data_IF_705229805221
#
_entry.id   IF_705229805221
#
_cell.length_a   1.000
_cell.length_b   1.000
_cell.length_c   1.000
_cell.angle_alpha   90.00
_cell.angle_beta   90.00
_cell.angle_gamma   90.00
#
_symmetry.space_group_name_H-M   'P 1'
#
loop_
_entity.id
_entity.type
_entity.pdbx_description
1 polymer ?
#
# COMPACT_ATOMS: atom_id res chain seq x y z
N UNK A 1 1.77 27.78 -25.90
CA UNK A 1 1.33 26.59 -24.78
C UNK A 1 1.57 27.29 -23.95
N UNK A 2 1.05 27.59 -22.66
CA UNK A 2 1.21 28.20 -21.67
C UNK A 2 2.51 26.58 -20.55
N UNK A 3 3.22 27.04 -19.84
CA UNK A 3 3.92 26.28 -19.20
C UNK A 3 3.42 25.02 -18.60
N UNK A 4 1.94 24.99 -17.97
CA UNK A 4 1.17 24.27 -17.56
C UNK A 4 0.75 23.29 -18.60
N UNK A 5 1.00 23.59 -19.60
CA UNK A 5 0.54 22.48 -20.49
C UNK A 5 1.28 21.86 -20.99
N UNK A 6 3.15 22.46 -21.25
CA UNK A 6 4.30 22.10 -21.37
C UNK A 6 4.65 20.65 -20.29
N UNK A 7 3.79 20.67 -19.00
CA UNK A 7 4.38 19.88 -17.99
C UNK A 7 3.96 18.25 -18.49
N UNK A 8 4.99 17.04 -18.15
CA UNK A 8 4.47 15.73 -18.06
C UNK A 8 3.17 15.10 -17.75
N UNK A 9 2.89 15.83 -16.38
CA UNK A 9 1.44 15.52 -15.79
C UNK A 9 0.74 15.92 -17.15
N UNK A 10 0.32 17.43 -17.08
CA UNK A 10 -0.48 17.77 -18.51
C UNK A 10 -0.94 16.97 -19.63
N UNK A 11 0.85 16.59 -20.34
CA UNK A 11 0.66 15.80 -21.74
C UNK A 11 -0.08 14.52 -21.25
N UNK A 12 0.36 13.36 -20.07
CA UNK A 12 0.03 12.35 -19.63
C UNK A 12 -1.67 12.52 -19.62
N UNK A 13 -2.26 13.33 -18.67
CA UNK A 13 -3.68 13.72 -18.40
C UNK A 13 -4.14 13.97 -20.20
N UNK A 14 -3.67 14.34 -20.55
CA UNK A 14 -4.38 14.86 -22.31
C UNK A 14 -4.27 13.52 -23.20
N UNK A 15 -3.06 13.40 -23.34
CA UNK A 15 -2.69 12.16 -23.98
C UNK A 15 -3.54 10.51 -23.51
N UNK A 16 -3.69 10.70 -22.18
CA UNK A 16 -4.65 9.45 -21.61
C UNK A 16 -6.18 9.17 -21.66
N UNK A 17 -6.62 10.72 -22.30
CA UNK A 17 -7.99 10.87 -22.30
C UNK A 17 -8.78 9.91 -23.08
N UNK A 18 -9.99 9.56 -23.27
CA UNK A 18 -11.11 9.05 -23.80
C UNK A 18 -11.73 10.25 -24.13
N UNK A 19 -11.94 9.65 -26.15
CA UNK A 19 -12.31 10.81 -26.60
C UNK A 19 -13.30 10.04 -27.70
N UNK A 20 -14.61 10.45 -27.81
CA UNK A 20 -15.95 9.32 -28.28
C UNK A 20 -15.73 9.48 -29.86
N UNK A 21 -14.89 9.86 -30.34
CA UNK A 21 -14.76 9.59 -31.90
C UNK A 21 -13.37 8.82 -32.29
N UNK A 22 -12.68 8.77 -31.13
CA UNK A 22 -11.27 7.75 -31.39
C UNK A 22 -11.37 6.77 -30.42
N UNK A 23 -12.40 6.31 -29.16
CA UNK A 23 -12.13 5.40 -28.62
C UNK A 23 -12.14 4.14 -28.98
N UNK A 24 -12.68 3.85 -30.41
CA UNK A 24 -12.59 2.73 -31.27
C UNK A 24 -11.03 2.09 -31.70
N UNK A 25 -10.48 3.17 -32.12
CA UNK A 25 -8.97 3.70 -33.06
C UNK A 25 -7.80 3.65 -32.18
N UNK A 26 -8.07 4.00 -30.69
CA UNK A 26 -7.01 4.18 -29.78
C UNK A 26 -6.27 3.10 -29.87
N UNK A 27 -5.25 3.08 -30.22
CA UNK A 27 -3.96 1.72 -30.46
C UNK A 27 -3.53 1.79 -28.77
N UNK A 28 -3.48 0.63 -27.94
CA UNK A 28 -2.65 -0.11 -27.43
C UNK A 28 -1.07 -0.49 -27.45
N UNK A 29 -0.45 -0.08 -26.60
CA UNK A 29 0.88 -1.04 -26.28
C UNK A 29 0.57 -2.46 -26.18
N UNK A 30 1.52 -3.41 -27.07
CA UNK A 30 1.02 -4.92 -26.72
C UNK A 30 2.05 -5.31 -24.96
N UNK A 31 1.39 -5.30 -24.51
CA UNK A 31 1.95 -5.45 -23.08
C UNK A 31 1.67 -7.00 -22.75
N UNK A 32 2.54 -8.08 -22.09
CA UNK A 32 2.15 -9.52 -21.83
C UNK A 32 1.50 -9.16 -20.54
N UNK A 33 0.44 -9.76 -20.08
CA UNK A 33 0.18 -9.58 -18.46
C UNK A 33 0.78 -9.97 -17.54
N UNK A 34 0.71 -9.59 -16.36
CA UNK A 34 1.61 -10.18 -15.20
C UNK A 34 0.94 -10.81 -14.48
N UNK A 35 1.55 -12.14 -13.69
CA UNK A 35 0.84 -12.57 -12.60
C UNK A 35 0.02 -12.35 -11.78
N UNK A 36 -1.39 -12.45 -11.73
CA UNK A 36 -1.88 -12.15 -10.61
C UNK A 36 -1.65 -12.08 -9.39
N UNK A 37 -0.91 -12.50 -8.82
CA UNK A 37 -0.25 -12.99 -7.21
C UNK A 37 1.15 -12.99 -7.33
N UNK A 38 1.81 -12.39 -6.24
CA UNK A 38 3.10 -12.39 -6.11
C UNK A 38 3.54 -13.64 -4.96
N UNK A 39 4.53 -14.19 -4.70
CA UNK A 39 4.79 -15.43 -4.14
C UNK A 39 6.64 -15.31 -3.61
N UNK A 40 7.36 -15.56 -2.43
CA UNK A 40 8.14 -15.94 -2.42
C UNK A 40 8.44 -17.20 -1.61
N UNK A 41 8.20 -18.06 -2.51
CA UNK A 41 8.37 -19.51 -2.12
C UNK A 41 9.05 -20.17 -1.18
N UNK A 42 10.98 -19.38 -0.94
CA UNK A 42 11.98 -19.47 -0.07
C UNK A 42 11.58 -18.58 0.96
N UNK A 43 10.81 -17.84 1.27
CA UNK A 43 10.91 -17.58 2.47
C UNK A 43 9.52 -17.99 3.76
N UNK A 44 10.90 -17.91 4.65
CA UNK A 44 9.97 -17.76 6.12
C UNK A 44 8.71 -17.47 5.89
N UNK A 45 7.56 -18.31 6.46
CA UNK A 45 6.13 -17.57 6.02
C UNK A 45 5.71 -17.55 7.62
N UNK A 46 4.69 -16.36 7.74
CA UNK A 46 3.64 -16.26 9.15
C UNK A 46 2.64 -16.04 9.02
N UNK A 47 1.28 -17.25 8.98
CA UNK A 47 -0.04 -17.01 9.31
C UNK A 47 -0.36 -15.87 9.37
N UNK A 48 -1.00 -15.43 8.97
CA UNK A 48 -1.92 -14.15 9.72
C UNK A 48 -3.43 -14.46 10.70
N UNK A 49 -3.76 -14.55 11.56
CA UNK A 49 -5.00 -14.71 12.14
C UNK A 49 -5.91 -14.23 11.52
N UNK A 50 -7.35 -14.66 12.02
CA UNK A 50 -8.28 -13.78 11.39
C UNK A 50 -8.65 -12.26 11.76
N UNK A 51 -8.70 -12.20 10.44
CA UNK A 51 -9.32 -9.98 11.27
C UNK A 51 -9.74 -9.47 11.85
N UNK A 52 -9.26 -9.34 13.12
CA UNK A 52 -10.44 -8.20 13.94
C UNK A 52 -10.62 -7.37 13.84
N UNK A 53 -12.53 -7.21 14.05
CA UNK A 53 -13.20 -5.57 13.71
C UNK A 53 -12.64 -5.01 14.64
N UNK A 54 -12.15 -3.55 14.01
CA UNK A 54 -12.22 -2.33 15.56
C UNK A 54 -13.31 -2.54 15.47
N UNK A 55 -13.08 -1.87 17.25
CA UNK A 55 -13.94 -1.50 18.48
C UNK A 55 -15.26 0.07 17.60
N UNK A 56 -14.58 0.64 17.10
CA UNK A 56 -15.06 1.97 16.90
C UNK A 56 -16.14 1.94 15.40
N UNK A 57 -17.21 2.40 15.23
CA UNK A 57 -17.43 2.48 13.62
C UNK A 57 -17.21 3.30 12.79
N UNK A 58 -17.75 2.96 11.73
CA UNK A 58 -17.28 3.88 10.41
C UNK A 58 -17.65 5.40 10.50
N UNK A 59 -18.87 6.05 10.95
CA UNK A 59 -18.54 7.27 10.82
C UNK A 59 -17.60 8.05 11.69
N UNK A 60 -17.52 7.32 12.59
CA UNK A 60 -16.43 8.12 14.09
C UNK A 60 -15.06 7.79 13.68
N UNK A 61 -14.56 6.56 12.50
CA UNK A 61 -13.47 6.46 11.95
C UNK A 61 -13.22 7.53 11.10
N UNK A 62 -14.64 7.83 10.04
CA UNK A 62 -13.95 8.74 9.25
C UNK A 62 -14.16 10.35 9.88
N UNK A 63 -15.13 10.94 11.09
CA UNK A 63 -14.38 11.82 11.28
C UNK A 63 -13.55 12.36 12.08
N UNK A 64 -12.73 11.44 12.52
CA UNK A 64 -11.94 11.55 14.06
C UNK A 64 -10.34 10.98 13.24
N UNK A 65 -10.08 10.22 11.94
CA UNK A 65 -9.26 9.99 11.22
C UNK A 65 -8.39 11.36 11.10
N UNK A 66 -7.04 11.34 11.25
CA UNK A 66 -6.05 12.40 11.10
C UNK A 66 -4.47 11.46 11.24
N UNK A 67 -3.95 12.56 10.36
CA UNK A 67 -2.30 11.79 9.91
C UNK A 67 -1.74 12.28 10.88
N UNK A 68 -1.62 11.19 11.91
CA UNK A 68 -0.89 11.36 13.03
C UNK A 68 0.79 10.82 13.39
N UNK A 69 1.61 11.41 13.23
CA UNK A 69 2.96 11.17 13.02
C UNK A 69 3.63 10.94 14.52
N UNK A 70 3.03 11.04 14.95
CA UNK A 70 3.95 10.37 16.81
C UNK A 70 3.44 9.15 17.38
N UNK A 71 4.46 8.31 17.65
CA UNK A 71 3.65 6.80 17.85
C UNK A 71 4.11 6.64 19.19
N UNK A 72 3.69 5.66 20.23
CA UNK A 72 3.75 4.87 21.62
C UNK A 72 5.06 4.04 21.06
N UNK A 73 5.63 3.83 22.24
CA UNK A 73 6.49 2.36 22.02
C UNK A 73 5.65 0.71 22.16
N UNK A 74 4.72 1.07 22.05
CA UNK A 74 3.82 -0.22 22.47
C UNK A 74 3.29 -0.70 21.12
N UNK A 75 4.26 -2.23 20.86
CA UNK A 75 4.06 -3.34 19.77
C UNK A 75 2.55 -3.23 19.76
N UNK A 76 2.05 -3.48 18.53
CA UNK A 76 1.10 -4.03 17.52
C UNK A 76 0.83 -5.58 17.57
N UNK A 77 -0.73 -6.24 18.37
CA UNK A 77 -0.40 -7.59 18.24
C UNK A 77 -0.91 -8.26 16.80
N UNK A 78 -0.69 -9.07 16.76
CA UNK A 78 -0.38 -9.54 15.29
C UNK A 78 -1.85 -10.06 14.70
N UNK A 79 -2.89 -9.96 15.47
CA UNK A 79 -4.32 -9.22 15.37
C UNK A 79 -4.50 -8.16 14.48
N UNK A 80 -4.14 -7.29 15.09
CA UNK A 80 -4.36 -5.99 14.65
C UNK A 80 -3.49 -5.49 13.37
N UNK A 81 -1.99 -6.56 13.64
CA UNK A 81 -1.84 -6.04 11.93
C UNK A 81 -2.34 -6.81 11.29
N UNK A 82 -3.06 -8.35 11.30
CA UNK A 82 -3.94 -9.05 10.10
C UNK A 82 -4.83 -8.12 9.65
N UNK A 83 -6.03 -7.17 10.90
CA UNK A 83 -6.82 -6.42 10.76
C UNK A 83 -6.51 -5.27 9.74
N UNK A 84 -5.45 -4.68 10.03
CA UNK A 84 -4.82 -3.60 9.33
C UNK A 84 -4.61 -3.64 7.93
N UNK A 85 -3.95 -5.08 7.58
CA UNK A 85 -3.86 -5.68 6.61
C UNK A 85 -4.87 -6.36 5.28
N UNK A 86 -5.96 -7.23 6.61
CA UNK A 86 -7.08 -7.07 5.61
C UNK A 86 -8.44 -6.17 5.35
N UNK A 87 -7.64 -4.77 6.25
CA UNK A 87 -8.64 -3.73 5.31
C UNK A 87 -8.03 -3.11 4.08
N UNK A 88 -6.86 -3.11 4.17
CA UNK A 88 -6.27 -2.63 2.90
C UNK A 88 -6.45 -3.85 0.97
N UNK A 89 -6.14 -4.96 1.59
CA UNK A 89 -5.90 -6.12 0.86
C UNK A 89 -6.43 -7.11 0.65
N UNK A 90 -7.61 -7.74 2.07
CA UNK A 90 -8.06 -8.69 2.59
C UNK A 90 -8.82 -9.45 1.86
N UNK A 91 -9.48 -10.66 1.66
CA UNK A 91 -10.59 -11.44 0.61
C UNK A 91 -12.07 -10.74 0.89
N UNK A 92 -12.37 -10.30 -0.44
CA UNK A 92 -13.89 -9.91 0.31
C UNK A 92 -15.25 -10.34 -0.29
N UNK A 93 -14.99 -11.52 -0.94
CA UNK A 93 -15.74 -12.11 -1.65
C UNK A 93 -15.35 -12.86 -2.49
N UNK A 94 -16.57 -13.79 -3.66
CA UNK A 94 -15.69 -13.79 -5.15
C UNK A 94 -17.15 -14.14 -5.69
N UNK A 95 -16.23 -13.66 -7.35
CA UNK A 95 -17.60 -13.26 -8.18
C UNK A 95 -16.58 -14.21 -9.45
N UNK A 96 -17.80 -15.32 -10.06
CA UNK A 96 -16.98 -15.86 -11.53
C UNK A 96 -15.89 -16.30 -11.14
N UNK A 97 -14.96 -17.15 -10.19
CA UNK A 97 -13.89 -17.45 -9.60
C UNK A 97 -13.08 -16.54 -9.40
N UNK A 98 -12.93 -14.92 -9.66
CA UNK A 98 -11.82 -14.17 -9.07
C UNK A 98 -12.91 -13.64 -7.41
N UNK A 99 -11.51 -13.93 -7.06
CA UNK A 99 -11.66 -13.21 -5.33
C UNK A 99 -11.53 -11.95 -5.31
N UNK A 100 -12.29 -11.45 -4.58
CA UNK A 100 -12.79 -10.08 -4.42
C UNK A 100 -11.65 -9.24 -3.52
N UNK A 101 -11.40 -8.14 -3.07
CA UNK A 101 -10.64 -7.62 -2.28
C UNK A 101 -11.21 -6.51 -1.23
N UNK A 102 -10.88 -6.08 -0.27
CA UNK A 102 -11.27 -4.91 0.64
C UNK A 102 -11.68 -3.75 -0.26
N UNK A 103 -10.27 -3.58 -0.92
CA UNK A 103 -10.09 -2.28 -2.12
C UNK A 103 -10.48 -2.82 -2.64
N UNK A 104 -11.46 -1.44 -4.21
CA UNK A 104 -11.84 -1.77 -5.16
C UNK A 104 -9.94 -1.76 -5.95
N UNK A 105 -10.24 -2.46 -7.27
CA UNK A 105 -9.68 -2.34 -8.58
C UNK A 105 -9.98 -2.21 -9.39
N UNK A 106 -9.48 -1.13 -10.93
CA UNK A 106 -9.81 -0.99 -11.81
C UNK A 106 -10.26 -2.73 -12.71
N UNK A 107 -11.54 -2.99 -13.50
CA UNK A 107 -10.91 -4.01 -13.90
C UNK A 107 -10.75 -5.55 -12.92
N UNK A 108 -10.59 -5.44 -11.90
CA UNK A 108 -10.31 -6.52 -10.89
C UNK A 108 -8.74 -6.62 -10.99
N UNK A 109 -7.79 -6.42 -11.23
CA UNK A 109 -6.31 -6.65 -12.16
C UNK A 109 -5.66 -6.78 -10.76
N UNK A 110 -5.80 -6.23 -9.78
CA UNK A 110 -5.15 -5.81 -8.54
C UNK A 110 -3.38 -5.65 -8.39
N UNK A 111 -3.33 -4.63 -9.24
CA UNK A 111 -1.52 -4.66 -9.68
C UNK A 111 -0.52 -4.22 -8.68
N UNK A 112 -1.62 -3.69 -7.22
CA UNK A 112 -0.87 -3.57 -6.07
C UNK A 112 -0.40 -4.74 -5.24
N UNK A 113 0.53 -4.93 -4.97
CA UNK A 113 1.55 -5.59 -3.75
C UNK A 113 1.56 -4.71 -2.45
N UNK A 114 1.47 -5.72 -1.78
CA UNK A 114 1.46 -5.30 -0.31
C UNK A 114 2.95 -5.70 0.50
N UNK A 115 3.79 -4.84 0.46
CA UNK A 115 4.67 -4.87 1.96
C UNK A 115 5.06 -4.34 3.04
N UNK A 116 5.46 -4.83 3.94
CA UNK A 116 5.58 -4.28 5.59
C UNK A 116 7.13 -4.13 5.99
N UNK A 117 7.57 -3.34 5.95
CA UNK A 117 8.50 -2.96 7.15
C UNK A 117 8.09 -3.07 8.65
N UNK A 118 8.46 -3.80 9.52
CA UNK A 118 7.82 -4.38 10.95
C UNK A 118 9.39 -4.06 11.93
N UNK A 119 8.84 -3.30 12.46
CA UNK A 119 9.93 -2.87 13.70
C UNK A 119 9.44 -3.41 15.01
N UNK A 120 8.02 -3.61 15.69
CA UNK A 120 7.64 -3.93 16.64
C UNK A 120 5.74 -4.55 16.93
N UNK A 121 5.75 -5.36 16.33
CA UNK A 121 4.83 -6.62 16.57
C UNK A 121 4.99 -8.08 17.46
N UNK A 122 4.07 -8.15 17.88
CA UNK A 122 4.11 -9.43 19.04
C UNK A 122 4.10 -10.56 17.54
N UNK A 123 4.69 -11.51 18.24
CA UNK A 123 5.23 -12.63 17.57
C UNK A 123 5.72 -12.91 16.39
N UNK A 124 6.32 -11.04 15.57
CA UNK A 124 6.81 -11.40 14.44
C UNK A 124 8.68 -10.40 14.70
N UNK A 125 9.44 -11.32 14.13
CA UNK A 125 10.75 -10.33 14.34
C UNK A 125 10.54 -9.46 13.89
N UNK A 126 11.53 -8.17 13.97
CA UNK A 126 11.48 -7.09 12.92
C UNK A 126 12.29 -7.14 11.92
N UNK A 127 11.84 -6.63 10.46
CA UNK A 127 12.29 -7.26 9.45
C UNK A 127 11.23 -6.39 8.45
N UNK A 128 11.90 -6.94 6.82
CA UNK A 128 10.87 -6.80 5.44
C UNK A 128 9.98 -8.06 5.39
N UNK A 129 8.59 -7.61 5.15
CA UNK A 129 7.88 -8.89 5.14
C UNK A 129 7.11 -7.77 3.77
N UNK A 130 6.43 -9.60 2.70
CA UNK A 130 5.96 -9.30 1.64
C UNK A 130 4.07 -10.38 2.44
N UNK A 131 3.29 -9.21 2.26
CA UNK A 131 1.57 -10.32 1.85
C UNK A 131 1.20 -10.97 0.64
N UNK A 132 1.31 -12.55 1.17
CA UNK A 132 0.67 -13.21 0.42
C UNK A 132 -0.64 -13.42 0.64
N UNK A 133 -1.72 -12.83 -0.45
CA UNK A 133 -2.82 -12.20 0.04
C UNK A 133 -3.56 -13.79 -0.55
N UNK A 134 -2.79 -14.45 -0.78
CA UNK A 134 -3.64 -15.89 -1.72
C UNK A 134 -3.33 -16.68 -0.17
N UNK A 135 -2.60 -17.14 -0.05
CA UNK A 135 -2.25 -17.90 1.44
C UNK A 135 -2.67 -17.45 3.18
N UNK A 136 -3.07 -15.90 2.61
CA UNK A 136 -3.15 -14.76 3.94
C UNK A 136 -2.21 -15.24 4.81
N UNK A 137 -0.73 -14.88 4.22
CA UNK A 137 0.49 -14.74 5.35
C UNK A 137 1.70 -13.91 5.13
N UNK A 138 2.41 -13.59 5.58
CA UNK A 138 3.49 -12.33 5.77
C UNK A 138 4.65 -13.66 5.43
N UNK A 139 5.53 -13.15 4.29
CA UNK A 139 6.58 -14.00 3.75
C UNK A 139 7.59 -12.84 3.89
N UNK A 140 8.79 -13.51 5.05
CA UNK A 140 9.95 -12.60 5.85
C UNK A 140 10.76 -12.82 4.51
N UNK A 141 11.41 -11.47 3.85
CA UNK A 141 11.87 -11.32 2.91
C UNK A 141 13.44 -11.17 3.42
N UNK A 142 13.51 -9.84 4.47
CA UNK A 142 14.85 -9.61 5.49
C UNK A 142 14.78 -9.87 6.63
N UNK A 143 15.55 -9.98 7.61
CA UNK A 143 15.21 -10.25 8.98
C UNK A 143 16.01 -8.94 9.84
N UNK A 144 16.00 -8.16 10.46
CA UNK A 144 16.82 -6.94 10.58
C UNK A 144 15.75 -5.81 10.97
N UNK A 145 16.72 -4.28 11.64
CA UNK A 145 15.60 -2.98 11.75
C UNK A 145 16.16 -2.42 10.63
N UNK A 146 15.19 -2.21 9.56
CA UNK A 146 14.92 -1.33 8.81
C UNK A 146 14.35 -0.07 8.54
N UNK A 147 13.75 0.26 9.52
CA UNK A 147 12.95 1.65 9.93
C UNK A 147 14.13 2.72 9.36
N UNK A 148 15.04 2.74 10.29
CA UNK A 148 15.98 3.89 9.85
C UNK A 148 16.38 4.12 8.32
N UNK A 149 16.73 3.03 7.67
CA UNK A 149 16.91 2.85 6.43
C UNK A 149 15.10 3.17 5.23
N UNK A 150 14.57 2.82 5.71
CA UNK A 150 13.03 3.37 5.29
C UNK A 150 13.09 4.44 5.17
N UNK A 151 13.09 5.37 6.93
CA UNK A 151 12.81 6.65 7.27
C UNK A 151 13.85 7.39 5.88
N UNK A 152 15.24 7.06 5.59
CA UNK A 152 16.06 8.06 5.04
C UNK A 152 15.54 7.99 3.45
N UNK A 153 15.34 6.75 2.97
CA UNK A 153 14.13 6.50 1.67
C UNK A 153 13.66 7.18 1.32
N UNK A 154 12.60 8.00 2.70
CA UNK A 154 11.44 8.57 2.42
C UNK A 154 12.07 9.95 3.18
N UNK A 155 12.65 10.51 2.26
CA UNK A 155 13.11 11.77 2.69
C UNK A 155 13.64 12.25 4.00
N UNK A 156 14.14 11.12 4.84
CA UNK A 156 14.52 11.29 5.97
C UNK A 156 13.32 11.85 7.26
N UNK A 157 12.12 11.14 6.95
CA UNK A 157 10.87 11.43 7.72
C UNK A 157 10.97 10.33 8.76
N UNK A 158 11.80 11.33 9.99
CA UNK A 158 12.20 10.38 10.97
C UNK A 158 10.83 9.37 11.62
N UNK A 159 9.94 9.78 11.55
CA UNK A 159 8.57 9.60 12.15
C UNK A 159 8.41 8.06 11.85
N UNK A 160 8.83 7.88 10.44
CA UNK A 160 8.52 6.44 10.41
C UNK A 160 9.58 5.30 10.39
N UNK A 161 11.07 6.02 11.13
CA UNK A 161 11.56 4.84 11.66
C UNK A 161 10.78 5.05 13.32
N UNK A 162 10.42 5.52 13.72
CA UNK A 162 9.26 5.20 14.94
C UNK A 162 8.07 4.18 14.82
N UNK A 163 7.64 4.40 13.93
CA UNK A 163 6.29 3.45 13.84
C UNK A 163 6.79 2.38 13.96
N UNK A 164 5.35 1.28 14.66
CA UNK A 164 5.48 0.20 15.20
C UNK A 164 5.51 -0.72 13.24
N UNK A 165 5.11 -0.59 12.83
CA UNK A 165 5.35 -0.84 11.08
C UNK A 165 5.03 0.19 9.96
N UNK A 166 5.56 0.00 9.07
CA UNK A 166 5.36 0.69 7.60
C UNK A 166 4.72 0.16 7.15
N UNK A 167 3.79 0.58 6.29
CA UNK A 167 2.96 -0.64 5.21
C UNK A 167 3.27 0.48 3.53
N UNK A 168 3.87 -0.83 2.58
CA UNK A 168 5.08 -0.21 1.71
C UNK A 168 3.86 -0.77 0.42
N UNK A 169 3.62 0.08 -0.42
CA UNK A 169 2.78 -0.69 -1.67
C UNK A 169 3.54 -0.01 -3.06
N UNK A 170 3.75 -1.26 -3.66
CA UNK A 170 4.11 -1.43 -5.02
C UNK A 170 3.09 -1.62 -5.68
N UNK A 171 3.78 -1.18 -7.10
CA UNK A 171 2.60 -2.01 -8.45
C UNK A 171 3.51 -2.51 -9.41
N UNK A 172 2.80 -3.50 -9.84
CA UNK A 172 2.91 -4.54 -10.46
C UNK A 172 2.73 -3.71 -12.25
N UNK A 173 2.97 -2.65 -12.67
CA UNK A 173 2.62 -2.00 -14.19
C UNK A 173 1.47 -3.05 -14.89
N UNK A 174 2.51 -4.04 -15.14
CA UNK A 174 1.73 -4.78 -16.29
C UNK A 174 0.26 -5.51 -16.13
N UNK A 175 0.01 -5.72 -14.76
CA UNK A 175 -1.48 -5.89 -14.03
C UNK A 175 -2.27 -5.49 -15.08
N UNK A 176 -2.20 -3.33 -15.09
CA UNK A 176 -2.97 -2.83 -15.66
C UNK A 176 -2.69 -2.02 -16.47
N UNK A 177 -1.79 -2.67 -17.15
CA UNK A 177 -1.09 -1.77 -18.18
C UNK A 177 -1.50 -2.25 -19.62
N UNK A 178 -1.81 -3.56 -19.49
CA UNK A 178 -1.70 -4.82 -20.40
C UNK A 178 -3.49 -4.58 -20.90
N UNK A 179 -4.10 -4.09 -19.77
CA UNK A 179 -5.63 -4.25 -20.39
C UNK A 179 -5.82 -2.57 -20.74
N UNK A 180 -5.19 -1.78 -20.23
CA UNK A 180 -5.47 -0.20 -20.60
C UNK A 180 -4.06 0.65 -21.04
N UNK A 181 -3.40 0.24 -21.32
CA UNK A 181 -1.89 0.46 -21.57
C UNK A 181 -1.65 1.94 -20.92
N UNK A 182 -1.32 3.07 -21.25
CA UNK A 182 -0.68 3.83 -20.81
C UNK A 182 -1.95 4.54 -19.23
N UNK A 183 -3.69 4.76 -19.93
CA UNK A 183 -4.17 4.97 -18.52
C UNK A 183 -4.17 4.29 -17.51
N UNK A 184 -3.42 2.85 -17.43
CA UNK A 184 -3.78 1.66 -16.73
C UNK A 184 -2.97 2.62 -15.56
N UNK A 185 -1.94 3.35 -15.25
CA UNK A 185 -1.27 4.29 -14.56
C UNK A 185 -2.27 5.14 -13.47
N UNK A 186 -3.31 5.62 -14.22
CA UNK A 186 -4.40 6.27 -13.16
C UNK A 186 -5.17 5.29 -13.11
N UNK A 187 -5.49 4.02 -13.09
CA UNK A 187 -5.83 3.24 -12.04
C UNK A 187 -4.96 2.88 -10.93
N UNK A 188 -3.79 2.36 -11.50
CA UNK A 188 -2.87 2.19 -9.87
C UNK A 188 -2.74 3.34 -9.12
N UNK A 189 -2.80 4.24 -9.50
CA UNK A 189 -2.62 5.30 -8.48
C UNK A 189 -4.29 5.42 -7.52
N UNK A 190 -5.64 5.41 -8.24
CA UNK A 190 -6.36 5.02 -7.06
C UNK A 190 -6.90 4.15 -6.54
N UNK A 191 -6.25 2.76 -6.93
CA UNK A 191 -6.43 1.61 -6.54
C UNK A 191 -5.57 1.62 -5.29
N UNK A 192 -4.30 2.35 -4.95
CA UNK A 192 -3.36 2.24 -3.88
C UNK A 192 -4.05 3.41 -2.92
N UNK A 193 -4.58 4.32 -3.59
CA UNK A 193 -5.68 5.33 -2.48
C UNK A 193 -6.56 4.78 -1.91
N UNK A 194 -7.57 3.86 -2.78
CA UNK A 194 -8.22 3.36 -1.92
C UNK A 194 -7.74 2.58 -0.51
N UNK A 195 -7.15 1.40 -0.93
CA UNK A 195 -5.75 0.60 -0.11
C UNK A 195 -5.34 1.31 1.12
N UNK A 196 -5.04 2.45 0.85
CA UNK A 196 -4.27 3.57 1.96
C UNK A 196 -5.38 3.72 2.84
N UNK A 197 -6.76 4.37 1.84
CA UNK A 197 -7.42 4.83 2.66
C UNK A 197 -8.37 3.96 3.66
N UNK A 198 -8.40 2.33 3.63
CA UNK A 198 -9.00 1.72 4.31
C UNK A 198 -8.08 1.50 5.31
N UNK A 199 -6.65 1.38 5.17
CA UNK A 199 -5.86 1.00 6.11
C UNK A 199 -5.86 1.95 7.31
N UNK A 200 -6.11 3.66 6.54
CA UNK A 200 -6.28 4.58 7.72
C UNK A 200 -7.42 4.57 8.65
N UNK A 201 -8.34 3.92 8.19
CA UNK A 201 -9.69 4.18 8.44
C UNK A 201 -9.89 2.89 9.73
N UNK A 202 -8.94 1.77 8.98
CA UNK A 202 -8.95 0.31 9.93
C UNK A 202 -7.95 0.72 11.46
N UNK A 203 -7.18 1.48 11.35
CA UNK A 203 -6.05 2.29 11.88
C UNK A 203 -6.67 3.21 13.03
N UNK A 204 -7.61 3.90 12.58
CA UNK A 204 -8.14 4.87 13.77
C UNK A 204 -9.26 3.73 14.34
N UNK A 205 -9.63 3.24 13.83
CA UNK A 205 -10.91 2.40 14.24
C UNK A 205 -10.14 1.31 15.73
N UNK A 206 -8.84 1.27 15.75
CA UNK A 206 -7.79 0.67 16.54
C UNK A 206 -6.98 1.36 17.26
N UNK A 207 -7.98 2.87 17.51
CA UNK A 207 -6.99 4.22 18.62
C UNK A 207 -5.58 4.13 18.04
N UNK A 208 -5.18 3.57 16.81
CA UNK A 208 -3.95 3.69 16.05
C UNK A 208 -3.25 5.47 15.90
N UNK A 209 -2.17 5.67 15.56
CA UNK A 209 -1.51 6.70 14.57
C UNK A 209 -1.30 6.14 13.35
N UNK A 210 -1.72 6.92 12.64
CA UNK A 210 -1.21 6.47 11.03
C UNK A 210 -0.69 7.70 10.72
N UNK A 211 0.30 7.93 9.55
CA UNK A 211 0.15 8.56 8.30
C UNK A 211 1.01 8.19 6.80
N UNK A 212 -0.51 8.49 6.01
CA UNK A 212 0.40 8.18 4.70
C UNK A 212 1.77 9.19 4.22
N UNK A 213 2.50 8.63 3.62
CA UNK A 213 3.60 9.01 2.87
C UNK A 213 3.61 8.57 1.21
N UNK A 214 3.85 9.99 0.58
CA UNK A 214 4.08 9.77 -0.80
C UNK A 214 5.50 10.56 -1.34
N UNK A 215 6.37 11.10 -0.88
CA UNK A 215 7.29 11.77 -0.83
C UNK A 215 8.85 10.86 -0.08
N UNK A 216 9.50 10.05 -1.44
CA UNK A 216 10.71 9.14 -1.27
C UNK A 216 11.46 9.02 -2.18
N UNK A 217 12.77 8.80 -2.51
CA UNK A 217 13.70 8.77 -3.46
C UNK A 217 13.45 7.20 -4.08
N UNK A 218 12.64 7.01 -5.16
CA UNK A 218 12.01 6.05 -5.90
C UNK A 218 13.53 4.42 -6.04
N UNK A 219 14.50 5.05 -6.18
CA UNK A 219 15.59 4.25 -6.14
C UNK A 219 15.99 3.34 -4.75
N UNK A 220 16.31 4.30 -3.90
CA UNK A 220 16.32 3.86 -2.42
C UNK A 220 15.42 2.58 -2.02
N UNK A 221 14.06 3.08 -2.34
CA UNK A 221 12.81 2.67 -1.59
C UNK A 221 12.40 1.57 -2.38
N UNK A 222 12.97 1.35 -3.83
CA UNK A 222 13.00 -0.07 -4.67
C UNK A 222 13.80 -1.02 -4.08
N UNK A 223 15.54 -0.56 -3.85
CA UNK A 223 16.40 -1.33 -3.36
C UNK A 223 16.30 -1.85 -2.19
N UNK A 224 15.77 -1.11 -1.24
CA UNK A 224 15.07 -1.79 0.10
C UNK A 224 13.81 -3.05 -0.27
N UNK A 225 13.53 -3.38 -1.12
CA UNK A 225 12.48 -4.43 -1.29
C UNK A 225 13.00 -5.53 -2.25
N UNK A 226 14.00 -4.85 -3.25
CA UNK A 226 14.75 -5.82 -4.03
C UNK A 226 13.58 -5.36 -5.46
N UNK A 227 13.07 -3.91 -5.63
CA UNK A 227 12.82 -4.17 -6.73
C UNK A 227 13.16 -3.84 -7.63
N UNK A 228 13.25 -3.80 -9.29
CA UNK A 228 13.79 -3.03 -10.66
C UNK A 228 13.57 -1.84 -10.64
N UNK A 229 12.10 -1.20 -10.23
CA UNK A 229 11.55 0.03 -10.35
C UNK A 229 11.08 -0.05 -11.83
N UNK A 230 11.55 -0.91 -12.84
CA UNK A 230 10.43 -1.00 -14.23
C UNK A 230 9.43 -1.54 -14.26
N UNK A 231 9.35 -3.08 -13.86
CA UNK A 231 7.79 -3.30 -13.85
C UNK A 231 7.22 -3.77 -12.80
N UNK A 232 8.22 -3.65 -11.57
CA UNK A 232 7.61 -3.15 -10.33
C UNK A 232 8.22 -1.79 -9.56
N UNK A 233 7.65 -1.17 -8.99
CA UNK A 233 7.74 0.06 -7.89
C UNK A 233 7.05 0.38 -7.18
N UNK A 234 7.57 0.54 -6.09
CA UNK A 234 7.25 1.71 -5.09
C UNK A 234 6.50 3.00 -4.92
N UNK A 235 4.96 2.77 -5.08
CA UNK A 235 3.98 3.90 -5.32
C UNK A 235 3.50 5.11 -4.00
N UNK A 236 3.58 4.03 -2.97
CA UNK A 236 3.24 4.84 -1.50
C UNK A 236 3.59 3.95 -0.35
N UNK A 237 3.39 4.77 0.76
CA UNK A 237 3.64 4.14 2.19
C UNK A 237 2.47 4.68 3.05
N UNK A 238 2.08 3.83 4.32
CA UNK A 238 1.83 4.36 5.45
C UNK A 238 2.38 3.85 6.50
N UNK A 239 3.01 4.82 7.73
CA UNK A 239 3.20 4.20 9.12
C UNK A 239 2.03 4.33 9.98
N UNK A 240 2.23 3.29 10.59
CA UNK A 240 1.35 2.74 11.64
C UNK A 240 1.93 2.35 13.32
N UNK A 241 1.25 3.14 13.85
CA UNK A 241 1.91 2.85 15.54
C UNK A 241 1.02 2.94 16.58
N UNK A 242 1.10 2.81 18.17
CA UNK A 242 0.27 3.32 18.95
C UNK A 242 0.13 4.76 18.77
N UNK A 243 -1.03 5.11 19.63
CA UNK A 243 -1.46 6.25 19.31
C UNK A 243 -0.91 6.61 20.74
N UNK A 244 -0.05 7.85 20.76
CA UNK A 244 0.25 8.92 21.93
C UNK A 244 -1.18 9.12 22.81
N UNK A 245 -1.18 8.99 23.67
CA UNK A 245 -2.12 10.10 24.31
C UNK A 245 -1.62 11.23 24.10
N UNK A 246 -3.24 12.55 23.54
CA UNK A 246 -3.34 13.38 23.23
C UNK A 246 -2.71 14.30 24.70
N UNK A 247 -1.68 15.08 24.35
CA UNK A 247 -1.20 16.16 26.01
C UNK A 247 -2.10 16.76 25.98
N UNK A 248 -2.44 16.77 26.68
CA UNK A 248 -3.92 17.68 27.49
C UNK A 248 -3.08 19.09 27.73
N UNK A 249 -3.09 19.78 26.39
CA UNK A 249 -1.94 20.82 26.70
C UNK A 249 -2.18 22.07 25.67
N UNK A 250 -3.33 23.27 26.17
CA UNK A 250 -3.35 24.56 25.89
C UNK A 250 -3.61 25.03 24.75
#
# INVERSE_FOLDING_TARGET
MTELQSCLGTKYLQQTKYDREQIVSMSRPHISPGPLYKTYPQATTFLLPEAERPPTDLWDALSSRRSRRRYSEKALSLEVLSALLWAASGNSGQVGGLVLRTAPSAGALYPIETYVQVSRVQGLDPGLYHLNVRDWCLECLQSGQYGPQLAKACLDQRFMAQAAINVCWSAVLRRNMAKYGHRGLRYIFMDVGHMSQNLLLAAEGFELSACPVGAYFDSEANELFALDGDEESLIYFASVGGRQPESSGR
#
